data_IF_276905306795
#
_entry.id   IF_276905306795
#
_cell.length_a   1.000
_cell.length_b   1.000
_cell.length_c   1.000
_cell.angle_alpha   90.00
_cell.angle_beta   90.00
_cell.angle_gamma   90.00
#
_symmetry.space_group_name_H-M   'P 1'
#
loop_
_entity.id
_entity.type
_entity.pdbx_description
1 polymer ?
#
# COMPACT_ATOMS: atom_id res chain seq x y z
N UNK A 1 -23.70 3.46 -4.38
CA UNK A 1 -23.26 2.70 -5.40
C UNK A 1 -21.53 2.55 -5.28
N UNK A 2 -20.42 3.49 -4.71
CA UNK A 2 -19.20 3.54 -4.26
C UNK A 2 -19.19 2.45 -3.04
N UNK A 3 -19.82 2.65 -2.43
CA UNK A 3 -19.73 2.23 -1.02
C UNK A 3 -20.41 0.02 -1.35
N UNK A 4 -20.92 -0.07 -2.17
CA UNK A 4 -21.37 -1.48 -2.54
C UNK A 4 -20.09 -2.18 -3.32
N UNK A 5 -19.90 -1.50 -4.24
CA UNK A 5 -18.31 -1.60 -4.71
C UNK A 5 -17.29 -1.84 -4.04
N UNK A 6 -17.12 -0.94 -3.33
CA UNK A 6 -15.83 -1.19 -1.91
C UNK A 6 -16.22 -1.93 -1.13
N UNK A 7 -17.16 -2.53 -0.50
CA UNK A 7 -17.65 -3.29 0.14
C UNK A 7 -17.41 -4.83 -0.59
N UNK A 8 -18.14 -5.22 -1.84
CA UNK A 8 -16.98 -6.18 -2.16
C UNK A 8 -16.24 -6.47 -2.21
N UNK A 9 -15.26 -5.18 -2.47
CA UNK A 9 -13.95 -5.19 -3.02
C UNK A 9 -13.36 -5.94 -1.27
N UNK A 10 -13.40 -5.40 -0.33
CA UNK A 10 -12.72 -6.00 0.93
C UNK A 10 -13.56 -7.43 0.86
N UNK A 11 -14.57 -7.69 0.74
CA UNK A 11 -14.96 -8.95 1.08
C UNK A 11 -14.20 -10.06 -0.20
N UNK A 12 -13.82 -9.73 -1.31
CA UNK A 12 -13.24 -10.66 -2.14
C UNK A 12 -11.62 -10.25 -1.35
N UNK A 13 -11.28 -9.22 -1.14
CA UNK A 13 -9.50 -9.30 -0.84
C UNK A 13 -9.16 -9.98 0.52
N UNK A 14 -10.33 -9.81 1.17
CA UNK A 14 -10.12 -10.59 2.84
C UNK A 14 -10.39 -11.75 2.20
N UNK A 15 -11.59 -12.53 1.36
CA UNK A 15 -11.58 -14.02 1.37
C UNK A 15 -10.54 -14.66 0.59
N UNK A 16 -9.87 -14.25 -0.09
CA UNK A 16 -8.90 -14.41 -1.10
C UNK A 16 -7.26 -14.77 -0.40
N UNK A 17 -7.08 -13.36 0.19
CA UNK A 17 -5.75 -13.05 1.16
C UNK A 17 -5.99 -14.39 2.66
N UNK A 18 -7.17 -14.61 2.70
CA UNK A 18 -7.57 -15.85 4.07
C UNK A 18 -7.23 -17.14 3.21
N UNK A 19 -7.47 -17.29 2.47
CA UNK A 19 -7.33 -18.31 1.55
C UNK A 19 -5.64 -18.80 1.63
N UNK A 20 -5.15 -17.90 0.64
CA UNK A 20 -3.74 -17.90 0.81
C UNK A 20 -2.84 -17.78 2.00
N UNK A 21 -3.18 -17.06 2.65
CA UNK A 21 -2.60 -17.38 4.52
C UNK A 21 -3.25 -18.86 5.07
N UNK A 22 -4.15 -18.94 5.05
CA UNK A 22 -4.87 -20.75 5.58
C UNK A 22 -4.01 -21.80 4.58
N UNK A 23 -3.37 -21.91 3.45
CA UNK A 23 -2.64 -22.60 2.75
C UNK A 23 -0.93 -22.70 3.12
N UNK A 24 -0.52 -21.61 3.85
CA UNK A 24 0.58 -20.76 3.59
C UNK A 24 1.61 -20.68 2.67
N UNK A 25 0.98 -19.84 1.91
CA UNK A 25 1.58 -19.57 0.32
C UNK A 25 1.45 -17.70 0.58
N UNK A 26 0.95 -17.16 1.77
CA UNK A 26 1.23 -15.43 1.79
C UNK A 26 1.11 -15.06 3.23
N UNK A 27 1.83 -14.68 3.46
CA UNK A 27 1.88 -13.64 4.68
C UNK A 27 1.99 -12.34 4.85
N UNK A 28 1.43 -12.09 4.18
CA UNK A 28 1.74 -10.08 3.27
C UNK A 28 0.33 -9.70 3.71
N UNK A 29 0.00 -8.48 3.82
CA UNK A 29 -1.36 -8.00 3.68
C UNK A 29 -1.37 -7.49 2.30
N UNK A 30 -2.82 -7.82 2.06
CA UNK A 30 -3.63 -7.14 1.16
C UNK A 30 -4.21 -5.64 1.67
N UNK A 31 -3.79 -5.01 0.26
CA UNK A 31 -4.08 -3.44 0.29
C UNK A 31 -5.27 -3.26 -0.45
N UNK A 32 -5.94 -2.15 0.00
CA UNK A 32 -7.62 -2.00 -0.57
C UNK A 32 -7.62 -0.68 -0.56
N UNK A 33 -7.72 0.28 -1.59
CA UNK A 33 -8.25 1.72 -1.68
C UNK A 33 -9.68 2.15 -1.09
N UNK A 34 -9.15 2.95 -0.14
CA UNK A 34 -10.54 3.48 0.35
C UNK A 34 -10.53 5.39 -0.28
N UNK A 35 -11.91 5.42 -1.10
CA UNK A 35 -11.95 6.64 -1.00
C UNK A 35 -12.27 7.79 0.34
N UNK A 36 -11.83 9.05 -0.78
CA UNK A 36 -11.58 10.21 0.50
C UNK A 36 -13.72 10.37 1.55
N UNK A 37 -14.59 10.25 0.45
CA UNK A 37 -15.73 9.96 1.27
C UNK A 37 -15.66 9.13 1.90
N UNK A 38 -15.34 8.18 1.52
CA UNK A 38 -15.81 6.34 2.69
C UNK A 38 -14.79 6.71 3.70
N UNK A 39 -13.44 7.00 3.61
CA UNK A 39 -11.93 7.40 4.81
C UNK A 39 -12.87 8.29 5.76
N UNK A 40 -13.90 9.48 5.10
CA UNK A 40 -14.39 10.70 6.27
C UNK A 40 -15.60 9.98 7.34
N UNK A 41 -16.37 8.75 6.10
CA UNK A 41 -17.47 8.37 7.40
C UNK A 41 -17.09 7.22 8.18
N UNK A 42 -16.15 7.59 9.31
CA UNK A 42 -15.58 6.39 10.43
C UNK A 42 -16.28 5.60 10.38
N UNK A 43 -17.69 5.27 10.93
CA UNK A 43 -18.45 4.21 11.17
C UNK A 43 -19.33 3.20 10.42
N UNK A 44 -19.60 4.28 8.89
CA UNK A 44 -19.39 3.31 7.70
C UNK A 44 -17.99 2.27 6.97
N UNK A 45 -17.48 3.38 7.77
CA UNK A 45 -15.84 2.58 7.29
C UNK A 45 -15.43 1.24 7.74
N UNK A 46 -15.25 1.79 9.14
CA UNK A 46 -15.13 0.20 10.20
C UNK A 46 -15.91 -0.68 9.86
N UNK A 47 -17.80 -0.53 10.01
CA UNK A 47 -18.33 -1.55 9.48
C UNK A 47 -18.26 -2.02 8.69
N UNK A 48 -18.27 -1.47 7.23
CA UNK A 48 -17.48 -2.42 6.20
C UNK A 48 -16.23 -3.03 6.33
N UNK A 49 -15.30 -3.11 7.03
CA UNK A 49 -14.02 -3.56 7.22
C UNK A 49 -14.32 -5.13 8.54
N UNK A 50 -14.77 -4.26 9.42
CA UNK A 50 -15.52 -5.49 10.20
C UNK A 50 -16.34 -6.69 9.75
N UNK A 51 -17.16 -6.08 9.14
CA UNK A 51 -17.93 -7.18 8.16
C UNK A 51 -17.09 -7.87 7.16
N UNK A 52 -15.85 -7.46 6.69
CA UNK A 52 -15.14 -8.20 5.74
C UNK A 52 -14.31 -9.11 6.44
N UNK A 53 -13.73 -8.75 7.32
CA UNK A 53 -13.07 -9.46 8.30
C UNK A 53 -13.76 -10.68 9.24
N UNK A 54 -15.05 -10.39 9.25
CA UNK A 54 -16.03 -11.08 10.25
C UNK A 54 -16.10 -12.44 8.84
N UNK A 55 -16.63 -11.90 8.09
CA UNK A 55 -16.47 -12.76 6.86
C UNK A 55 -15.56 -13.71 6.15
N UNK A 56 -14.26 -13.21 6.14
CA UNK A 56 -13.38 -14.15 5.92
C UNK A 56 -12.96 -14.54 6.85
N UNK A 57 -13.03 -14.09 8.15
CA UNK A 57 -11.66 -14.93 8.79
C UNK A 57 -10.46 -14.33 9.09
N UNK A 58 -10.05 -13.64 8.37
CA UNK A 58 -8.71 -12.91 8.17
C UNK A 58 -8.07 -12.09 8.85
N UNK A 59 -6.97 -12.55 9.35
CA UNK A 59 -6.63 -11.79 10.88
C UNK A 59 -6.34 -10.13 10.07
N UNK A 60 -6.50 -9.16 11.45
CA UNK A 60 -6.65 -7.61 10.76
C UNK A 60 -5.30 -6.89 10.37
N UNK A 61 -4.10 -7.95 10.93
CA UNK A 61 -2.79 -7.63 10.24
C UNK A 61 -2.35 -7.86 9.01
N UNK A 62 -3.87 -8.40 8.31
CA UNK A 62 -3.26 -8.64 6.68
C UNK A 62 -4.12 -8.14 6.27
N UNK A 63 -4.97 -7.10 6.67
CA UNK A 63 -5.34 -6.24 5.59
C UNK A 63 -4.57 -4.80 5.96
N UNK A 64 -4.66 -4.02 4.89
CA UNK A 64 -4.10 -2.36 4.79
C UNK A 64 -4.83 -2.09 3.81
N UNK A 65 -5.43 -0.72 4.38
CA UNK A 65 -5.97 0.27 3.71
C UNK A 65 -5.07 1.27 3.49
N UNK A 66 -5.09 1.74 1.72
CA UNK A 66 -4.36 3.03 0.93
C UNK A 66 -5.49 4.13 1.41
N UNK A 67 -4.99 5.09 1.36
CA UNK A 67 -5.55 6.26 1.12
C UNK A 67 -4.95 7.28 0.71
N UNK A 68 -5.58 8.10 -0.45
CA UNK A 68 -4.97 9.33 -0.87
C UNK A 68 -4.47 10.50 -0.25
N UNK A 69 -3.54 10.92 -0.31
CA UNK A 69 -2.61 12.50 0.05
C UNK A 69 -3.08 13.36 0.55
N UNK A 70 -4.54 13.78 -0.74
CA UNK A 70 -5.74 14.48 -0.60
C UNK A 70 -6.55 14.51 0.16
N UNK A 71 -6.96 13.23 0.45
CA UNK A 71 -8.17 12.42 1.25
C UNK A 71 -7.65 12.74 3.46
N UNK A 72 -6.32 12.46 3.38
CA UNK A 72 -5.66 12.50 4.66
C UNK A 72 -5.24 13.93 5.13
N UNK A 73 -5.60 15.02 4.22
CA UNK A 73 -5.09 16.19 4.20
C UNK A 73 -6.49 17.32 4.28
N UNK A 74 -7.55 16.52 4.06
CA UNK A 74 -8.87 17.31 3.69
C UNK A 74 -9.04 17.53 5.31
N UNK A 75 -9.14 17.03 6.29
CA UNK A 75 -9.40 16.80 7.79
C UNK A 75 -8.43 15.97 8.52
N UNK A 76 -7.01 16.52 8.85
CA UNK A 76 -6.40 16.40 8.99
C UNK A 76 -6.61 15.53 10.50
N UNK A 77 -7.05 15.92 11.47
CA UNK A 77 -7.40 16.07 13.00
C UNK A 77 -8.32 14.52 12.76
N UNK A 78 -9.35 14.53 11.87
CA UNK A 78 -10.04 13.27 11.51
C UNK A 78 -9.70 12.52 11.40
N UNK A 79 -8.79 12.37 10.31
CA UNK A 79 -7.80 11.65 9.20
C UNK A 79 -7.13 10.57 10.84
N UNK A 80 -6.33 11.38 11.13
CA UNK A 80 -5.16 10.81 12.62
C UNK A 80 -6.36 10.44 13.16
N UNK A 81 -7.37 10.68 13.62
CA UNK A 81 -8.14 9.79 14.84
C UNK A 81 -8.62 8.32 13.80
N UNK A 82 -9.45 8.30 12.93
CA UNK A 82 -9.37 7.06 12.02
C UNK A 82 -8.55 6.39 11.92
N UNK A 83 -7.32 6.71 11.68
CA UNK A 83 -6.16 5.71 11.28
C UNK A 83 -6.00 5.21 12.99
N UNK A 84 -5.54 6.29 13.63
CA UNK A 84 -5.36 5.68 14.85
C UNK A 84 -6.67 4.50 15.42
N UNK A 85 -8.12 4.53 15.04
CA UNK A 85 -8.82 3.83 15.17
C UNK A 85 -8.74 2.27 14.45
N UNK A 86 -8.17 2.26 13.06
CA UNK A 86 -8.05 1.20 12.83
C UNK A 86 -6.53 0.61 13.01
N UNK A 87 -5.62 1.12 13.25
CA UNK A 87 -4.34 1.10 14.05
C UNK A 87 -4.25 -0.17 15.28
N UNK A 88 -5.60 0.90 16.17
CA UNK A 88 -5.85 0.36 17.44
C UNK A 88 -6.51 -1.30 17.10
N UNK A 89 -7.24 -1.43 16.20
CA UNK A 89 -7.84 -3.05 15.73
C UNK A 89 -6.59 -3.85 14.79
N UNK A 90 -5.70 -3.02 14.67
CA UNK A 90 -3.99 -4.05 14.29
C UNK A 90 -4.47 -3.50 12.78
N UNK A 91 -5.61 -2.88 11.91
CA UNK A 91 -5.69 -2.52 10.84
C UNK A 91 -4.45 -1.69 10.48
N UNK A 92 -3.62 -1.89 9.02
CA UNK A 92 -2.66 -1.02 8.93
C UNK A 92 -3.06 -0.08 7.82
N UNK A 93 -2.30 1.51 7.87
CA UNK A 93 -2.67 2.37 6.86
C UNK A 93 -1.77 2.86 6.02
N UNK A 94 -1.51 3.05 4.73
CA UNK A 94 -0.67 3.07 3.99
C UNK A 94 -1.03 4.47 3.09
N UNK A 95 0.10 5.91 3.52
CA UNK A 95 -0.36 6.93 2.43
C UNK A 95 0.01 6.81 0.86
N UNK A 96 -1.46 7.33 0.53
CA UNK A 96 -1.26 6.77 -1.38
C UNK A 96 -0.84 8.17 -2.56
N UNK A 97 -0.06 7.99 -3.50
CA UNK A 97 -0.06 8.99 -4.39
C UNK A 97 0.63 10.22 -3.78
N UNK A 98 1.67 9.99 -2.95
CA UNK A 98 2.32 10.93 -2.40
C UNK A 98 3.55 11.61 -2.90
N UNK A 99 3.64 12.99 -2.90
CA UNK A 99 4.24 14.14 -3.54
C UNK A 99 3.58 14.58 -5.14
N UNK A 100 2.54 14.15 -4.97
CA UNK A 100 1.22 14.87 -6.05
C UNK A 100 0.15 15.94 -5.37
N UNK A 101 0.23 15.71 -3.69
CA UNK A 101 -0.54 17.48 -3.38
C UNK A 101 0.44 17.96 -2.47
N UNK A 102 -0.71 18.65 -1.61
CA UNK A 102 0.33 20.07 -0.81
C UNK A 102 0.26 19.34 0.85
N UNK A 103 1.13 18.20 1.33
CA UNK A 103 1.49 17.78 2.63
C UNK A 103 2.48 18.54 3.69
N UNK A 104 2.08 18.85 4.51
CA UNK A 104 2.67 19.75 5.79
C UNK A 104 3.03 17.91 6.29
N UNK A 105 4.38 18.44 6.37
CA UNK A 105 5.61 17.83 7.28
C UNK A 105 5.19 17.58 8.52
N UNK A 106 4.15 18.21 9.25
CA UNK A 106 4.42 18.47 10.43
C UNK A 106 3.05 17.73 10.39
N UNK A 107 2.24 17.59 9.74
CA UNK A 107 0.70 16.83 9.99
C UNK A 107 0.75 15.24 9.66
N UNK A 108 2.23 14.60 8.63
CA UNK A 108 2.34 13.88 8.24
C UNK A 108 3.00 13.21 9.39
N UNK A 109 3.89 13.53 9.80
CA UNK A 109 4.26 13.45 11.32
C UNK A 109 3.21 12.83 12.50
N UNK A 110 2.33 13.88 12.19
CA UNK A 110 0.90 13.43 13.47
C UNK A 110 0.26 11.76 13.15
N UNK A 111 0.19 11.61 12.00
CA UNK A 111 -0.60 9.91 11.20
C UNK A 111 0.33 9.08 11.75
N UNK A 112 -0.80 8.43 12.55
CA UNK A 112 0.13 6.47 13.02
C UNK A 112 0.21 5.80 11.82
N UNK A 113 0.69 6.10 10.96
CA UNK A 113 1.17 5.59 9.39
C UNK A 113 1.99 4.57 9.06
N UNK A 114 2.48 3.55 8.93
CA UNK A 114 3.01 2.35 8.79
C UNK A 114 4.00 2.37 7.47
N UNK A 115 3.35 3.32 6.11
CA UNK A 115 3.96 2.86 4.72
C UNK A 115 3.25 4.15 3.99
N UNK A 116 4.52 4.51 2.91
CA UNK A 116 4.15 5.64 2.34
C UNK A 116 4.63 5.12 0.75
N UNK A 117 4.00 5.49 -0.11
CA UNK A 117 3.72 4.97 -1.26
C UNK A 117 4.08 6.62 -2.58
N UNK A 118 4.99 5.81 -2.96
CA UNK A 118 6.18 7.13 -3.94
C UNK A 118 4.92 6.84 -5.25
N UNK A 119 4.39 8.04 -5.38
CA UNK A 119 3.23 7.56 -6.99
C UNK A 119 4.13 7.24 -8.22
N UNK A 120 3.71 6.51 -8.78
CA UNK A 120 4.32 6.27 -10.65
C UNK A 120 4.67 7.34 -11.50
N UNK A 121 4.65 8.58 -11.21
CA UNK A 121 4.59 9.67 -12.33
C UNK A 121 6.41 10.19 -11.51
N UNK A 122 6.67 9.86 -10.54
CA UNK A 122 7.79 10.13 -10.21
C UNK A 122 8.93 9.25 -10.50
N UNK A 123 8.79 7.71 -10.07
CA UNK A 123 9.19 6.74 -11.13
C UNK A 123 9.45 6.23 -12.37
N UNK A 124 8.62 6.60 -13.39
CA UNK A 124 8.46 6.69 -14.47
C UNK A 124 9.43 7.84 -15.12
N UNK A 125 9.58 8.58 -14.45
CA UNK A 125 11.02 10.36 -14.57
C UNK A 125 11.96 9.92 -13.53
N UNK A 126 12.50 9.16 -13.06
CA UNK A 126 13.79 8.62 -12.42
C UNK A 126 15.17 8.98 -12.65
N UNK A 127 15.38 9.11 -14.62
CA UNK A 127 16.07 9.23 -15.22
C UNK A 127 16.27 11.05 -15.12
N UNK A 128 15.56 11.73 -14.57
CA UNK A 128 15.80 13.38 -14.54
C UNK A 128 16.27 13.34 -12.51
N UNK A 129 17.08 14.44 -13.12
CA UNK A 129 18.75 14.59 -12.08
C UNK A 129 17.17 15.12 -10.68
N UNK A 130 16.17 16.29 -11.20
CA UNK A 130 15.72 16.61 -10.24
C UNK A 130 14.56 15.53 -9.66
N UNK A 131 13.99 14.71 -10.58
CA UNK A 131 12.90 13.85 -9.92
C UNK A 131 13.17 12.73 -9.02
N UNK A 132 14.80 12.31 -9.18
CA UNK A 132 15.68 11.09 -8.51
C UNK A 132 15.68 12.49 -7.27
N UNK A 133 16.19 13.33 -7.25
CA UNK A 133 16.48 14.13 -6.20
C UNK A 133 15.17 13.90 -5.06
N UNK A 134 14.26 14.20 -5.46
CA UNK A 134 13.13 13.96 -4.87
C UNK A 134 12.84 12.88 -4.30
N UNK A 135 12.60 11.70 -5.11
CA UNK A 135 12.44 10.72 -4.51
C UNK A 135 13.22 10.23 -3.57
N UNK A 136 14.63 10.42 -3.92
CA UNK A 136 15.93 10.36 -3.00
C UNK A 136 14.89 10.92 -1.00
N UNK A 137 14.60 12.08 -1.46
CA UNK A 137 14.84 13.23 -0.04
C UNK A 137 13.08 12.37 0.57
N UNK A 138 12.46 12.01 -0.39
CA UNK A 138 11.15 11.31 0.13
C UNK A 138 11.33 10.10 1.18
N UNK A 139 12.21 9.31 0.19
CA UNK A 139 12.28 8.05 0.81
C UNK A 139 13.64 8.75 2.15
N UNK A 140 14.54 9.57 2.69
CA UNK A 140 15.31 9.41 3.45
C UNK A 140 13.89 10.22 4.57
N UNK A 141 13.29 11.55 4.57
CA UNK A 141 12.08 11.78 5.11
C UNK A 141 11.20 10.49 5.79
N UNK A 142 10.64 9.62 5.03
CA UNK A 142 9.62 9.01 5.39
C UNK A 142 10.78 7.92 6.35
N UNK A 143 11.90 7.22 6.49
CA UNK A 143 12.83 6.64 6.97
C UNK A 143 13.04 7.44 8.54
N UNK A 144 12.82 8.80 8.17
CA UNK A 144 13.09 9.66 9.59
C UNK A 144 11.75 9.68 10.12
N UNK A 145 10.56 9.11 9.69
CA UNK A 145 9.23 9.41 10.45
C UNK A 145 8.94 7.73 10.75
N UNK A 146 10.08 6.76 10.62
CA UNK A 146 9.72 5.65 10.59
C UNK A 146 8.74 4.58 10.19
N UNK A 147 8.41 5.24 8.87
CA UNK A 147 7.59 4.57 7.54
C UNK A 147 8.39 3.83 7.03
N UNK A 148 7.76 2.97 6.28
CA UNK A 148 8.25 2.09 5.18
C UNK A 148 8.25 2.63 3.73
N UNK A 149 9.11 2.63 2.84
CA UNK A 149 8.67 3.35 1.39
C UNK A 149 8.27 2.22 0.26
N UNK A 150 7.06 2.44 -0.34
CA UNK A 150 6.88 1.63 -1.74
C UNK A 150 6.79 2.85 -2.82
N UNK A 151 7.51 2.26 -3.86
CA UNK A 151 7.97 2.68 -5.32
C UNK A 151 6.54 2.14 -6.09
N UNK A 152 6.07 2.69 -6.65
CA UNK A 152 4.67 2.71 -7.36
C UNK A 152 4.86 2.31 -9.06
N UNK A 153 4.70 1.81 -9.99
CA UNK A 153 4.71 1.82 -11.53
C UNK A 153 6.49 1.03 -11.61
N UNK A 154 7.04 0.48 -11.08
CA UNK A 154 8.60 -0.23 -11.50
C UNK A 154 8.52 -0.96 -12.43
N UNK A 155 8.50 -0.31 -13.71
CA UNK A 155 8.09 -0.93 -15.61
C UNK A 155 9.42 -1.75 -16.13
N UNK A 156 10.82 -1.37 -15.37
CA UNK A 156 12.05 -2.00 -15.94
C UNK A 156 13.07 -2.21 -15.01
N UNK A 157 13.77 -2.51 -15.44
CA UNK A 157 15.40 -3.22 -14.21
C UNK A 157 16.06 -1.38 -13.76
N UNK A 158 16.41 -0.37 -14.80
CA UNK A 158 16.89 0.86 -14.54
C UNK A 158 16.28 1.35 -13.58
N UNK A 159 14.81 1.40 -13.38
CA UNK A 159 14.25 2.03 -11.67
C UNK A 159 14.44 1.53 -11.11
N UNK A 160 14.22 -0.14 -11.01
CA UNK A 160 14.52 -1.17 -9.90
C UNK A 160 15.86 -0.74 -9.33
N UNK A 161 16.89 -0.82 -9.75
CA UNK A 161 18.38 -0.57 -9.45
C UNK A 161 18.21 1.04 -9.29
N UNK A 162 17.92 2.00 -9.29
CA UNK A 162 17.68 2.90 -8.75
C UNK A 162 17.16 3.16 -7.15
N UNK A 163 16.01 2.52 -7.33
CA UNK A 163 15.32 2.79 -6.11
C UNK A 163 15.74 1.76 -5.72
N UNK A 164 16.14 0.86 -5.05
CA UNK A 164 17.58 0.25 -4.60
C UNK A 164 18.51 0.66 -4.40
N UNK A 165 19.16 1.37 -5.10
CA UNK A 165 20.49 1.67 -4.49
C UNK A 165 19.92 3.35 -3.44
N UNK A 166 18.82 3.95 -3.64
CA UNK A 166 18.04 4.78 -2.99
C UNK A 166 17.69 4.50 -1.70
N UNK A 167 17.50 2.94 -1.64
CA UNK A 167 17.25 2.45 -0.26
C UNK A 167 15.62 2.07 -0.09
N UNK A 168 14.72 2.26 -1.18
CA UNK A 168 13.19 1.84 -1.07
C UNK A 168 13.02 0.89 -0.79
N UNK A 169 12.04 0.38 0.69
CA UNK A 169 11.72 -0.79 0.68
C UNK A 169 11.23 -1.65 0.24
N UNK A 170 9.86 -1.00 -0.58
CA UNK A 170 9.23 -2.04 -0.92
C UNK A 170 9.10 -1.51 -2.75
N UNK A 171 9.01 -2.30 -3.59
CA UNK A 171 9.09 -2.08 -4.94
C UNK A 171 7.42 -3.13 -5.65
N UNK A 172 6.60 -1.85 -6.53
CA UNK A 172 6.07 -2.54 -6.82
C UNK A 172 5.54 -1.98 -8.44
N UNK A 173 5.16 -2.83 -9.55
CA UNK A 173 4.66 -2.47 -10.76
C UNK A 173 5.55 -3.96 -12.10
N UNK A 174 4.74 -3.26 -12.72
CA UNK A 174 5.12 -4.57 -14.01
C UNK A 174 6.52 -5.36 -14.48
N UNK A 175 7.05 -4.90 -13.88
CA UNK A 175 8.45 -5.32 -13.86
C UNK A 175 8.37 -7.16 -13.07
N UNK A 176 7.40 -7.00 -12.08
CA UNK A 176 7.31 -7.91 -11.50
C UNK A 176 6.07 -8.99 -11.88
N UNK A 177 4.77 -8.57 -12.07
CA UNK A 177 3.53 -9.07 -12.49
C UNK A 177 2.81 -7.56 -12.90
N UNK A 178 2.02 -8.06 -14.60
CA UNK A 178 0.89 -7.15 -14.35
C UNK A 178 -0.37 -7.50 -13.31
N UNK A 179 -1.28 -6.88 -13.30
CA UNK A 179 -2.73 -7.41 -12.88
C UNK A 179 -3.11 -8.97 -13.27
N UNK A 180 -3.43 -9.46 -12.29
CA UNK A 180 -3.11 -10.83 -12.44
C UNK A 180 -4.92 -11.55 -11.88
N UNK A 181 -6.08 -12.39 -12.36
CA UNK A 181 -6.68 -12.72 -11.55
C UNK A 181 -6.31 -13.54 -10.32
N UNK A 182 -7.74 -13.65 -9.37
CA UNK A 182 -6.94 -14.21 -8.05
C UNK A 182 -6.10 -15.69 -8.11
N UNK A 183 -7.04 -16.66 -9.26
CA UNK A 183 -6.57 -18.23 -9.63
C UNK A 183 -4.90 -17.89 -10.20
N UNK A 184 -4.45 -16.77 -11.21
CA UNK A 184 -3.19 -16.66 -11.08
C UNK A 184 -2.56 -15.94 -10.31
N UNK A 185 -2.91 -15.61 -9.46
CA UNK A 185 -2.01 -14.99 -8.10
C UNK A 185 -1.80 -16.17 -7.36
N UNK A 186 -2.46 -16.72 -7.10
CA UNK A 186 -2.57 -18.21 -6.30
C UNK A 186 -1.35 -18.97 -6.92
N UNK A 187 -1.31 -19.00 -8.17
CA UNK A 187 -0.30 -20.26 -8.76
C UNK A 187 1.20 -19.10 -9.16
N UNK A 188 1.18 -17.72 -8.85
CA UNK A 188 2.63 -17.14 -9.07
C UNK A 188 3.20 -17.35 -7.32
N UNK A 189 2.01 -17.05 -6.21
CA UNK A 189 2.55 -17.50 -4.87
C UNK A 189 3.30 -19.20 -4.85
N UNK A 190 2.64 -19.86 -5.72
CA UNK A 190 3.11 -21.39 -5.29
C UNK A 190 4.71 -21.43 -5.89
N UNK A 191 4.79 -20.44 -7.30
CA UNK A 191 6.15 -20.45 -7.34
C UNK A 191 7.23 -19.44 -6.75
N UNK A 192 6.55 -18.39 -6.12
CA UNK A 192 7.31 -17.32 -5.83
C UNK A 192 9.05 -17.46 -5.17
N UNK A 193 9.14 -18.33 -4.18
CA UNK A 193 10.50 -18.79 -4.21
C UNK A 193 11.34 -19.34 -5.35
N UNK A 194 10.76 -19.83 -6.38
CA UNK A 194 11.60 -20.32 -7.15
C UNK A 194 12.12 -18.99 -8.69
N UNK A 195 10.68 -18.83 -8.45
CA UNK A 195 10.76 -17.05 -9.49
C UNK A 195 12.04 -15.83 -8.64
N UNK A 196 11.71 -15.62 -7.30
CA UNK A 196 12.25 -14.70 -6.60
C UNK A 196 13.41 -15.19 -6.93
N UNK A 197 14.04 -16.16 -6.38
CA UNK A 197 15.27 -16.75 -6.55
C UNK A 197 16.06 -16.64 -8.10
N UNK A 198 14.96 -16.52 -9.23
CA UNK A 198 15.52 -16.46 -10.31
C UNK A 198 15.93 -14.81 -10.76
N UNK A 199 15.28 -14.02 -10.68
CA UNK A 199 15.10 -12.56 -10.38
C UNK A 199 16.34 -12.44 -9.61
N UNK A 200 16.58 -12.73 -8.30
CA UNK A 200 17.52 -12.47 -7.38
C UNK A 200 19.18 -13.05 -8.29
N UNK A 201 19.08 -14.08 -9.01
CA UNK A 201 20.33 -14.70 -9.43
C UNK A 201 20.77 -13.56 -10.73
N UNK A 202 20.08 -13.17 -11.34
CA UNK A 202 19.97 -12.13 -12.66
C UNK A 202 19.70 -10.17 -11.96
N UNK A 203 20.15 -10.27 -10.94
CA UNK A 203 20.05 -8.90 -10.16
C UNK A 203 21.14 -8.57 -9.29
#
# INVERSE_FOLDING_TARGET
>A
MIDSLTESILDQACSWNQKWYSMGLCRVPVAVNISGRQFHNETQLLCMVDKALDNSGLPPYLLELELTESSAMFDPKNAQRIIQTLLDNNIRCALDDFGTGYSSLSVLRSFPLKKLKIDRSFVLQLNEKKNLEIVRATIAMAHALNLSVLAEGVENRQHFEKLKELGCDIIQGYLFSRPLSPEQTELMLMRWDADVAALGKGF
#
